data_IF_226612197765
#
_entry.id   IF_226612197765
#
_cell.length_a   1.000
_cell.length_b   1.000
_cell.length_c   1.000
_cell.angle_alpha   90.00
_cell.angle_beta   90.00
_cell.angle_gamma   90.00
#
_symmetry.space_group_name_H-M   'P 1'
#
loop_
_entity.id
_entity.type
_entity.pdbx_description
1 polymer ?
#
# COMPACT_ATOMS: atom_id res chain seq x y z
N UNK A 1 -7.90 16.44 -13.53
CA UNK A 1 -7.81 15.52 -12.77
C UNK A 1 -7.18 14.05 -12.05
N UNK A 2 -6.43 14.32 -10.83
CA UNK A 2 -6.23 12.87 -10.82
C UNK A 2 -6.83 12.14 -9.90
N UNK A 3 -7.16 10.30 -10.00
CA UNK A 3 -8.02 9.99 -9.61
C UNK A 3 -6.64 8.80 -8.83
N UNK A 4 -6.83 8.72 -7.74
CA UNK A 4 -5.70 7.73 -7.12
C UNK A 4 -6.49 6.49 -6.74
N UNK A 5 -6.34 5.52 -7.12
CA UNK A 5 -6.48 4.02 -6.88
C UNK A 5 -6.01 2.98 -5.93
N UNK A 6 -6.25 2.42 -5.29
CA UNK A 6 -5.35 1.64 -4.28
C UNK A 6 -5.75 0.17 -4.49
N UNK A 7 -4.62 -0.98 -4.92
CA UNK A 7 -5.35 -2.21 -4.45
C UNK A 7 -4.22 -2.97 -3.29
N UNK A 8 -3.91 -1.89 -2.91
CA UNK A 8 -2.96 -2.51 -1.63
C UNK A 8 -3.64 -3.65 -0.41
N UNK A 9 -5.02 -3.68 -0.23
CA UNK A 9 -5.72 -4.41 0.63
C UNK A 9 -5.69 -5.69 -0.38
N UNK A 10 -5.95 -5.59 -1.18
CA UNK A 10 -6.34 -6.99 -2.04
C UNK A 10 -4.72 -7.77 -2.13
N UNK A 11 -3.62 -7.23 -2.29
CA UNK A 11 -2.40 -7.81 -2.78
C UNK A 11 -1.67 -8.39 -1.06
N UNK A 12 -2.33 -7.60 0.10
CA UNK A 12 -1.85 -7.47 1.64
C UNK A 12 -2.25 -8.86 1.64
N UNK A 13 -3.93 -8.88 1.22
CA UNK A 13 -5.09 -10.43 1.37
C UNK A 13 -4.27 -11.38 1.19
N UNK A 14 -4.02 -11.24 -0.01
CA UNK A 14 -3.25 -12.26 -0.94
C UNK A 14 -1.95 -12.96 -0.48
N UNK A 15 -1.19 -11.99 0.37
CA UNK A 15 -0.29 -12.71 1.51
C UNK A 15 -0.41 -13.10 2.42
N UNK A 16 -2.04 -12.87 2.80
CA UNK A 16 -2.10 -13.55 4.27
C UNK A 16 -1.34 -12.85 5.51
N UNK A 17 -1.57 -11.41 5.06
CA UNK A 17 -1.02 -10.52 6.17
C UNK A 17 -2.15 -9.63 6.79
N UNK A 18 -2.26 -9.06 8.29
CA UNK A 18 -3.16 -8.08 8.64
C UNK A 18 -2.64 -6.89 8.33
N UNK A 19 -3.37 -5.88 8.59
CA UNK A 19 -2.91 -4.61 8.42
C UNK A 19 -1.75 -4.21 9.54
N UNK A 20 -2.18 -4.58 10.29
CA UNK A 20 -0.71 -4.57 11.29
C UNK A 20 0.48 -5.48 11.45
N UNK A 21 0.09 -6.55 10.45
CA UNK A 21 1.58 -7.09 10.24
C UNK A 21 2.38 -7.19 9.34
N UNK A 22 1.52 -5.95 7.85
CA UNK A 22 2.15 -5.54 7.55
C UNK A 22 3.05 -3.92 7.36
N UNK A 23 2.31 -2.98 8.39
CA UNK A 23 2.51 -1.89 9.08
C UNK A 23 4.41 -2.26 9.72
N UNK A 24 4.27 -3.34 10.75
CA UNK A 24 5.41 -3.47 11.07
C UNK A 24 6.20 -4.22 9.78
N UNK A 25 6.14 -5.07 9.31
CA UNK A 25 7.10 -4.68 8.32
C UNK A 25 7.76 -3.82 7.52
N UNK A 26 6.80 -2.83 7.40
CA UNK A 26 7.15 -1.74 6.64
C UNK A 26 7.25 -0.42 7.50
N UNK A 27 7.73 -0.87 8.49
CA UNK A 27 7.66 0.67 10.07
C UNK A 27 6.99 1.50 9.70
N UNK A 28 6.02 1.43 9.40
CA UNK A 28 4.60 2.15 10.04
C UNK A 28 3.35 2.05 10.59
N UNK A 29 3.00 2.85 11.60
CA UNK A 29 1.64 2.87 12.08
C UNK A 29 0.64 1.61 11.00
N UNK A 30 -0.22 1.24 12.04
CA UNK A 30 -1.42 0.19 11.07
C UNK A 30 -2.57 1.59 10.41
N UNK A 31 -2.67 2.22 11.35
CA UNK A 31 -3.57 3.43 10.71
C UNK A 31 -3.23 4.18 9.27
N UNK A 32 -1.88 3.80 9.25
CA UNK A 32 -1.08 4.43 8.05
C UNK A 32 -1.44 3.42 6.64
N UNK A 33 -1.44 1.87 7.04
CA UNK A 33 -1.99 1.01 6.25
C UNK A 33 -3.40 1.38 5.82
N UNK A 34 -4.31 1.56 6.70
CA UNK A 34 -5.54 1.81 6.55
C UNK A 34 -5.69 2.98 5.47
N UNK A 35 -5.17 3.77 5.83
CA UNK A 35 -5.29 5.04 5.18
C UNK A 35 -5.04 5.04 3.63
N UNK A 36 -3.98 4.26 3.14
CA UNK A 36 -3.29 3.80 2.29
C UNK A 36 -4.34 2.94 1.24
N UNK A 37 -4.73 2.04 2.01
CA UNK A 37 -5.56 1.24 1.29
C UNK A 37 -7.01 1.76 0.68
N UNK A 38 -7.64 2.99 1.82
CA UNK A 38 -8.87 3.62 1.51
C UNK A 38 -8.63 4.64 0.33
N UNK A 39 -7.66 4.86 -0.24
CA UNK A 39 -6.53 6.09 -1.27
C UNK A 39 -6.82 7.28 -0.52
N UNK A 40 -6.93 7.51 0.88
CA UNK A 40 -6.67 8.85 1.20
C UNK A 40 -5.78 9.34 1.37
N UNK A 41 -4.26 9.07 0.85
CA UNK A 41 -3.26 9.94 0.71
C UNK A 41 -2.28 9.37 -0.25
N UNK A 42 -1.59 10.17 -0.49
CA UNK A 42 -0.96 8.70 -1.71
C UNK A 42 0.99 8.82 -0.28
N UNK A 43 1.47 7.43 -0.35
CA UNK A 43 2.31 6.70 -0.31
C UNK A 43 3.66 8.01 -0.63
N UNK A 44 4.58 7.78 0.22
CA UNK A 44 5.99 8.27 -0.20
C UNK A 44 6.19 7.57 -0.75
N UNK A 45 7.54 7.79 -1.67
CA UNK A 45 8.19 6.86 -2.24
C UNK A 45 8.85 5.97 -1.65
N UNK A 46 9.73 6.09 -0.50
CA UNK A 46 10.04 4.87 0.18
C UNK A 46 8.87 4.37 0.58
N UNK A 47 7.93 4.58 1.32
CA UNK A 47 6.96 3.63 1.91
C UNK A 47 6.59 2.56 0.36
N UNK A 48 6.15 2.99 -0.52
CA UNK A 48 5.86 2.35 -2.04
C UNK A 48 6.45 1.90 -2.09
N UNK A 49 7.90 1.72 -2.18
CA UNK A 49 9.09 0.77 -2.53
C UNK A 49 9.19 -0.38 -1.37
N UNK A 50 9.27 0.11 -0.36
CA UNK A 50 8.71 -0.93 0.89
C UNK A 50 8.20 -1.91 0.81
N UNK A 51 6.64 -1.32 0.38
CA UNK A 51 5.57 -1.97 0.51
C UNK A 51 5.95 -2.90 -0.75
N UNK A 52 6.11 -2.29 -2.01
CA UNK A 52 6.52 -3.38 -2.64
C UNK A 52 7.37 -4.50 -3.02
N UNK A 53 8.10 -4.17 -2.08
CA UNK A 53 9.05 -5.46 -1.95
C UNK A 53 8.66 -6.50 -1.11
N UNK A 54 7.93 -6.10 0.35
CA UNK A 54 7.53 -7.08 1.17
C UNK A 54 6.49 -7.30 0.76
N UNK A 55 5.69 -7.29 -0.63
CA UNK A 55 4.48 -7.63 -0.83
C UNK A 55 4.87 -8.41 -2.09
N UNK A 56 6.16 -8.33 -2.82
CA UNK A 56 6.51 -8.71 -4.26
C UNK A 56 6.05 -8.26 -5.34
N UNK A 57 5.22 -7.46 -5.38
CA UNK A 57 4.22 -6.91 -6.29
C UNK A 57 4.61 -5.43 -6.29
N UNK A 58 4.69 -5.05 -7.70
CA UNK A 58 4.88 -4.07 -8.51
C UNK A 58 4.78 -2.53 -8.04
N UNK A 59 5.08 -1.69 -7.80
CA UNK A 59 4.14 -0.33 -7.50
C UNK A 59 3.10 0.17 -8.36
N UNK A 60 3.20 -0.22 -9.11
CA UNK A 60 2.08 0.37 -10.19
C UNK A 60 0.78 -0.56 -10.62
N UNK A 61 1.25 -1.75 -9.47
CA UNK A 61 -0.18 -2.89 -9.75
C UNK A 61 -0.74 -2.75 -8.51
N UNK A 62 0.10 -1.66 -7.15
CA UNK A 62 -0.36 -1.64 -5.97
C UNK A 62 -0.98 -0.15 -6.04
N UNK A 63 -0.67 0.36 -6.41
CA UNK A 63 -1.43 2.26 -6.60
C UNK A 63 -1.20 2.82 -7.82
N UNK A 64 -2.73 2.97 -8.15
CA UNK A 64 -2.78 3.30 -9.70
C UNK A 64 -3.47 5.16 -9.71
N UNK A 65 -2.75 5.56 -10.90
CA UNK A 65 -2.99 7.36 -10.71
C UNK A 65 -3.44 7.24 -12.77
N UNK A 66 -4.85 7.97 -12.16
CA UNK A 66 -5.18 7.87 -13.84
C UNK A 66 -5.27 9.61 -14.02
N UNK A 67 -4.86 9.56 -14.93
CA UNK A 67 -5.05 11.70 -15.41
C UNK A 67 -5.92 11.90 -16.51
#
# INVERSE_FOLDING_TARGET
MVTFISNLKKYRQFNELTQEELAKRVNVRRETIARLENAKYNPSLELAVRISKELNTPIDALFIFEF
#
